data_IF_194923762818
#
_entry.id   IF_194923762818
#
_cell.length_a   1.000
_cell.length_b   1.000
_cell.length_c   1.000
_cell.angle_alpha   90.00
_cell.angle_beta   90.00
_cell.angle_gamma   90.00
#
_symmetry.space_group_name_H-M   'P 1'
#
loop_
_entity.id
_entity.type
_entity.pdbx_description
1 polymer ?
#
# COMPACT_ATOMS: atom_id res chain seq x y z
N UNK A 1 0.35 32.28 -8.94
CA UNK A 1 -1.19 31.62 -8.17
C UNK A 1 -1.90 30.67 -9.59
N UNK A 2 -2.52 29.41 -8.77
CA UNK A 2 -2.85 28.59 -9.52
C UNK A 2 -3.25 27.27 -8.32
N UNK A 3 -3.73 26.51 -8.46
CA UNK A 3 -4.80 25.38 -7.87
C UNK A 3 -3.70 24.67 -6.95
N UNK A 4 -4.40 24.83 -5.71
CA UNK A 4 -3.55 24.57 -4.29
C UNK A 4 -4.59 23.23 -3.35
N UNK A 5 -3.79 21.77 -4.08
CA UNK A 5 -4.37 20.69 -3.27
C UNK A 5 -3.80 20.66 -1.66
N UNK A 6 -4.60 20.45 -1.29
CA UNK A 6 -3.84 19.86 0.41
C UNK A 6 -5.28 19.33 0.64
N UNK A 7 -4.93 18.34 1.30
CA UNK A 7 -5.64 17.33 2.03
C UNK A 7 -6.35 16.20 1.43
N UNK A 8 -5.95 15.04 1.13
CA UNK A 8 -6.46 13.87 1.19
C UNK A 8 -5.50 13.17 1.83
N UNK A 9 -5.09 13.62 2.80
CA UNK A 9 -3.88 12.88 3.74
C UNK A 9 -4.73 12.27 5.31
N UNK A 10 -4.48 10.74 5.14
CA UNK A 10 -5.16 9.93 5.78
C UNK A 10 -3.82 9.70 7.24
N UNK A 11 -3.83 10.46 8.52
CA UNK A 11 -2.92 10.36 9.07
C UNK A 11 -3.17 9.71 10.33
N UNK A 12 -2.69 8.82 10.75
CA UNK A 12 -2.73 8.00 11.73
C UNK A 12 -1.93 8.48 12.92
N UNK A 13 -2.40 8.59 14.33
CA UNK A 13 -1.18 8.55 15.61
C UNK A 13 -0.93 7.14 15.98
N UNK A 14 -0.40 7.07 17.16
CA UNK A 14 0.11 5.71 17.72
C UNK A 14 -1.35 5.14 18.28
N UNK A 15 -2.18 3.91 17.92
CA UNK A 15 -3.30 3.12 18.34
C UNK A 15 -4.21 3.06 17.60
N UNK A 16 -4.72 3.43 16.62
CA UNK A 16 -5.98 4.13 15.33
C UNK A 16 -5.97 2.52 14.84
N UNK A 17 -7.12 2.61 14.53
CA UNK A 17 -7.50 0.92 14.23
C UNK A 17 -7.74 1.08 12.98
N UNK A 18 -7.66 -0.10 11.96
CA UNK A 18 -7.28 -0.31 10.82
C UNK A 18 -8.22 0.34 9.55
N UNK A 19 -7.64 0.96 8.73
CA UNK A 19 -9.01 2.12 7.82
C UNK A 19 -9.51 0.73 6.85
N UNK A 20 -10.69 0.17 6.23
CA UNK A 20 -11.16 -0.20 5.82
C UNK A 20 -11.78 -0.21 4.89
N UNK A 21 -11.45 -0.73 3.71
CA UNK A 21 -12.13 0.01 2.48
C UNK A 21 -13.73 -0.69 2.42
N UNK A 22 -14.56 0.02 2.07
CA UNK A 22 -16.02 -0.76 1.50
C UNK A 22 -16.43 -2.02 0.44
N UNK A 23 -15.87 -1.62 -0.42
CA UNK A 23 -15.71 -1.88 -1.85
C UNK A 23 -15.02 -2.91 -1.82
N UNK A 24 -15.77 -3.86 -2.43
CA UNK A 24 -15.00 -5.54 -2.72
C UNK A 24 -14.08 -5.39 -3.77
N UNK A 25 -12.93 -6.19 -3.42
CA UNK A 25 -12.11 -6.08 -4.58
C UNK A 25 -11.98 -7.39 -5.70
N UNK A 26 -12.10 -7.45 -6.66
CA UNK A 26 -12.08 -8.50 -7.10
C UNK A 26 -10.78 -9.43 -7.77
N UNK A 27 -11.00 -10.39 -8.30
CA UNK A 27 -9.76 -11.37 -8.78
C UNK A 27 -8.46 -10.50 -9.45
N UNK A 28 -8.79 -9.48 -10.31
CA UNK A 28 -7.81 -8.47 -10.89
C UNK A 28 -7.72 -7.44 -10.58
N UNK A 29 -6.81 -6.91 -10.44
CA UNK A 29 -6.72 -5.14 -10.00
C UNK A 29 -5.29 -4.43 -10.22
N UNK A 30 -5.55 -3.11 -10.26
CA UNK A 30 -4.27 -2.67 -9.89
C UNK A 30 -4.47 -1.58 -8.84
N UNK A 31 -3.47 -0.90 -8.03
CA UNK A 31 -3.48 -0.19 -6.93
C UNK A 31 -2.62 0.60 -6.99
N UNK A 32 -2.93 1.77 -6.21
CA UNK A 32 -1.24 2.98 -5.90
C UNK A 32 -2.04 3.54 -4.56
N UNK A 33 -1.13 4.13 -4.09
CA UNK A 33 -1.02 4.47 -2.48
C UNK A 33 0.11 5.02 -1.86
N UNK A 34 -0.01 6.19 -1.31
CA UNK A 34 1.64 6.77 -1.07
C UNK A 34 1.30 7.01 0.39
N UNK A 35 2.67 6.46 1.18
CA UNK A 35 3.14 6.26 2.32
C UNK A 35 4.08 7.75 3.06
N UNK A 36 3.73 7.70 3.76
CA UNK A 36 5.16 8.75 4.89
C UNK A 36 4.95 7.97 5.94
N UNK A 37 6.57 7.34 6.48
CA UNK A 37 6.57 6.76 7.49
C UNK A 37 7.43 8.10 8.20
N UNK A 38 6.90 8.03 9.66
CA UNK A 38 7.49 8.60 11.13
C UNK A 38 8.56 7.98 11.56
N UNK A 39 9.12 8.55 12.61
CA UNK A 39 10.27 7.80 13.22
C UNK A 39 9.64 6.47 13.94
N UNK A 40 8.83 6.32 14.42
CA UNK A 40 8.03 5.49 15.27
C UNK A 40 7.22 4.82 14.59
N UNK A 41 6.92 4.62 13.09
CA UNK A 41 5.97 3.87 12.84
C UNK A 41 5.91 2.75 12.65
N UNK A 42 6.53 1.84 13.04
CA UNK A 42 6.95 -0.29 13.23
C UNK A 42 7.09 -0.17 11.79
N UNK A 43 6.18 -0.89 11.35
CA UNK A 43 6.46 -1.75 10.10
C UNK A 43 4.72 -1.87 9.40
N UNK A 44 4.02 -0.83 9.62
CA UNK A 44 2.79 -0.99 8.97
C UNK A 44 1.96 -1.59 7.74
N UNK A 45 1.07 -2.27 7.72
CA UNK A 45 0.71 -3.48 6.60
C UNK A 45 -0.40 -2.84 5.69
N UNK A 46 -0.41 -3.25 4.33
CA UNK A 46 -1.40 -3.30 3.56
C UNK A 46 -2.36 -4.19 3.25
N UNK A 47 -3.34 -4.32 3.46
CA UNK A 47 -4.01 -5.86 3.12
C UNK A 47 -4.95 -5.55 1.64
N UNK A 48 -4.57 -6.03 1.26
CA UNK A 48 -5.55 -6.14 -0.41
C UNK A 48 -5.57 -7.23 -1.14
N UNK A 49 -6.39 -7.87 -1.15
CA UNK A 49 -6.76 -8.93 -2.04
C UNK A 49 -6.16 -10.24 -0.95
N UNK A 50 -6.07 -9.93 0.41
CA UNK A 50 -5.90 -11.30 1.22
C UNK A 50 -4.27 -11.54 1.63
N UNK A 51 -3.28 -10.55 0.50
CA UNK A 51 -2.31 -10.36 0.66
C UNK A 51 -1.61 -8.99 1.92
N UNK A 52 -0.68 -9.63 3.03
CA UNK A 52 -0.21 -8.68 3.59
C UNK A 52 1.00 -8.24 2.86
N UNK A 53 0.91 -6.78 2.45
CA UNK A 53 2.44 -6.20 2.74
C UNK A 53 2.70 -5.14 3.73
N UNK A 54 3.76 -6.08 4.33
CA UNK A 54 4.85 -5.02 5.35
C UNK A 54 5.40 -3.95 4.66
N UNK A 55 5.19 -2.97 5.17
CA UNK A 55 6.23 -1.67 4.43
C UNK A 55 7.19 -1.63 5.86
N UNK A 56 8.38 -2.54 6.24
CA UNK A 56 8.74 -2.59 6.94
C UNK A 56 11.04 -2.08 6.65
N UNK A 57 10.84 -0.94 7.12
CA UNK A 57 12.22 -0.55 7.09
C UNK A 57 13.24 -1.20 7.22
N UNK A 58 13.20 -2.44 8.29
CA UNK A 58 13.80 -3.80 8.56
C UNK A 58 14.51 -4.59 7.21
N UNK A 59 13.39 -4.64 6.38
CA UNK A 59 13.45 -5.43 5.00
C UNK A 59 14.97 -4.29 4.30
N UNK A 60 15.68 -5.61 3.75
CA UNK A 60 17.00 -4.89 3.31
C UNK A 60 16.78 -4.64 1.78
N UNK A 61 15.82 -5.07 1.20
CA UNK A 61 15.52 -4.72 -0.33
C UNK A 61 14.39 -3.08 -0.61
N UNK A 62 13.44 -3.40 0.59
CA UNK A 62 12.39 -2.76 0.53
C UNK A 62 13.36 -0.95 1.05
N UNK A 63 14.04 -0.91 2.27
CA UNK A 63 14.84 0.23 2.94
C UNK A 63 15.57 0.74 1.26
N UNK A 64 15.89 -0.06 0.28
CA UNK A 64 17.25 0.90 -0.06
C UNK A 64 16.17 1.71 -1.58
N UNK A 65 14.70 1.24 -1.23
CA UNK A 65 13.75 1.80 -1.97
C UNK A 65 12.89 2.76 -2.08
N UNK A 66 12.84 2.86 -0.57
CA UNK A 66 12.40 3.80 0.50
C UNK A 66 13.14 5.52 0.63
N UNK A 67 12.37 6.25 0.43
CA UNK A 67 12.77 7.79 0.80
C UNK A 67 13.20 7.90 2.25
N UNK A 68 13.90 8.57 2.76
CA UNK A 68 14.07 9.01 4.12
C UNK A 68 13.10 9.03 5.09
N UNK A 69 12.81 8.98 6.32
CA UNK A 69 11.60 9.16 7.28
C UNK A 69 11.36 10.65 7.23
N UNK A 70 9.36 10.99 7.00
CA UNK A 70 8.99 11.77 7.17
C UNK A 70 8.57 12.63 5.39
N UNK A 71 9.10 11.47 4.25
CA UNK A 71 9.06 11.62 2.81
C UNK A 71 8.04 10.86 2.61
N UNK A 72 7.58 11.09 1.42
CA UNK A 72 6.51 10.38 0.84
C UNK A 72 6.82 9.62 0.15
N UNK A 73 6.27 7.64 -0.17
CA UNK A 73 6.79 6.95 -0.60
C UNK A 73 5.60 6.56 -1.32
N UNK A 74 5.64 6.11 -2.81
CA UNK A 74 4.77 5.91 -3.67
C UNK A 74 4.88 4.31 -4.17
N UNK A 75 3.60 3.61 -3.82
CA UNK A 75 3.71 1.90 -3.63
C UNK A 75 2.45 1.99 -4.70
N UNK A 76 2.83 1.38 -6.16
CA UNK A 76 2.17 1.28 -7.43
C UNK A 76 2.09 -0.32 -7.87
N UNK A 77 0.99 -0.91 -7.94
CA UNK A 77 1.07 -2.53 -8.33
C UNK A 77 -0.33 -2.92 -8.88
N UNK A 78 0.20 -4.11 -9.02
CA UNK A 78 -1.29 -5.16 -9.77
C UNK A 78 -1.23 -6.73 -9.58
N UNK A 79 -2.45 -6.75 -9.35
CA UNK A 79 -2.83 -8.25 -9.02
C UNK A 79 -3.47 -8.84 -10.51
N UNK A 80 -2.71 -9.71 -11.36
CA UNK A 80 -3.26 -10.27 -13.02
C UNK A 80 -2.79 -11.52 -12.96
N UNK A 81 -3.48 -12.76 -13.20
CA UNK A 81 -3.40 -13.86 -13.59
C UNK A 81 -2.87 -14.40 -12.62
N UNK A 82 -3.26 -13.51 -11.01
CA UNK A 82 -2.96 -14.78 -10.00
C UNK A 82 -1.04 -14.11 -9.87
N UNK A 83 -0.86 -12.92 -10.23
CA UNK A 83 0.76 -12.61 -10.21
C UNK A 83 0.86 -11.41 -9.56
N UNK A 84 1.45 -11.04 -8.03
CA UNK A 84 1.72 -9.94 -8.12
C UNK A 84 2.76 -9.10 -8.77
N UNK A 85 2.57 -7.95 -8.96
CA UNK A 85 3.77 -7.10 -9.10
C UNK A 85 3.76 -5.89 -8.38
N UNK A 86 4.59 -5.07 -7.52
CA UNK A 86 4.75 -3.85 -6.96
C UNK A 86 6.48 -2.95 -7.41
N UNK A 87 6.25 -1.87 -7.51
CA UNK A 87 7.12 -0.87 -7.80
C UNK A 87 6.78 0.23 -6.03
N UNK A 88 8.01 0.78 -5.75
CA UNK A 88 7.97 1.64 -4.58
C UNK A 88 9.24 2.53 -5.78
N UNK A 89 8.71 4.06 -5.51
CA UNK A 89 9.06 5.13 -6.33
C UNK A 89 9.51 4.66 -7.56
N UNK A 90 9.09 4.03 -8.16
CA UNK A 90 9.16 3.53 -9.85
C UNK A 90 10.19 2.46 -9.96
N UNK A 91 10.63 2.19 -8.90
CA UNK A 91 11.53 1.16 -8.71
C UNK A 91 10.71 -0.21 -8.73
N UNK A 92 11.73 -1.35 -9.49
CA UNK A 92 10.82 -3.03 -8.59
C UNK A 92 10.85 -3.00 -7.60
N UNK A 93 9.98 -3.39 -6.53
CA UNK A 93 10.26 -4.25 -5.33
C UNK A 93 10.22 -5.87 -5.35
N UNK A 94 8.50 -6.45 -6.26
CA UNK A 94 8.38 -7.60 -5.94
C UNK A 94 7.69 -7.51 -7.46
N UNK A 95 8.35 -8.31 -8.14
CA UNK A 95 7.72 -8.77 -10.17
C UNK A 95 7.60 -10.28 -10.29
N UNK A 96 6.62 -10.19 -10.59
CA UNK A 96 6.03 -11.68 -11.33
C UNK A 96 5.75 -13.01 -9.88
N UNK A 97 5.37 -12.41 -8.69
CA UNK A 97 5.38 -13.25 -7.56
C UNK A 97 3.84 -13.72 -7.34
N UNK A 98 4.49 -15.29 -7.45
CA UNK A 98 2.62 -16.19 -7.80
C UNK A 98 2.39 -15.94 -6.17
N UNK A 99 0.91 -15.81 -6.45
CA UNK A 99 -0.30 -16.01 -5.23
C UNK A 99 -0.28 -17.33 -5.04
N UNK A 100 -0.01 -18.07 -3.74
CA UNK A 100 -0.57 -19.62 -3.72
C UNK A 100 -1.60 -19.19 -2.73
N UNK A 101 -2.48 -18.19 -2.39
CA UNK A 101 -3.35 -18.51 -1.32
C UNK A 101 -4.36 -17.85 -2.07
N UNK A 102 -5.81 -18.79 -2.03
CA UNK A 102 -6.72 -17.94 -2.71
C UNK A 102 -6.93 -16.49 -2.02
N UNK A 103 -7.73 -15.57 -3.03
CA UNK A 103 -7.46 -14.30 -2.50
C UNK A 103 -9.07 -14.69 -1.72
N UNK A 104 -9.14 -14.34 -0.46
CA UNK A 104 -10.37 -13.94 -0.12
C UNK A 104 -11.46 -13.38 -0.36
N UNK A 105 -12.38 -13.92 -0.70
CA UNK A 105 -13.54 -13.24 -1.69
C UNK A 105 -14.77 -13.43 -0.65
N UNK A 106 -15.34 -11.82 -0.81
CA UNK A 106 -14.91 -10.40 -1.09
C UNK A 106 -13.82 -9.77 0.50
N UNK A 107 -12.44 -9.17 -0.85
CA UNK A 107 -11.48 -8.64 0.23
C UNK A 107 -12.13 -7.55 0.19
N UNK A 108 -11.21 -6.91 1.05
CA UNK A 108 -11.20 -4.97 1.17
C UNK A 108 -9.80 -4.60 1.66
N UNK A 109 -9.73 -3.60 0.98
CA UNK A 109 -7.99 -3.14 0.86
C UNK A 109 -8.43 -2.75 2.56
N UNK A 110 -7.17 -3.14 2.98
CA UNK A 110 -6.95 -2.36 4.69
C UNK A 110 -5.66 -1.81 4.82
N UNK A 111 -5.38 -0.54 5.60
CA UNK A 111 -4.22 -0.22 5.87
C UNK A 111 -4.22 -0.58 7.41
N UNK A 112 -3.71 -1.04 8.01
CA UNK A 112 -3.14 -1.51 8.99
C UNK A 112 -2.18 -0.92 9.72
N UNK A 113 -2.35 0.32 11.09
CA UNK A 113 -0.77 0.79 11.29
C UNK A 113 -0.02 0.22 12.13
N UNK A 114 1.10 0.32 12.70
CA UNK A 114 1.99 -0.21 13.48
C UNK A 114 2.81 0.75 14.40
N UNK A 115 2.06 2.16 14.43
CA UNK A 115 2.84 3.50 14.56
C UNK A 115 2.45 4.68 13.69
N UNK A 116 2.69 5.74 14.20
CA UNK A 116 2.50 6.92 13.26
C UNK A 116 2.92 6.85 12.06
N UNK A 117 1.98 7.21 11.29
CA UNK A 117 2.02 7.22 9.98
C UNK A 117 0.88 7.88 8.69
N UNK A 118 1.52 8.35 7.67
CA UNK A 118 0.33 9.13 7.04
C UNK A 118 0.17 8.75 5.73
N UNK A 119 -0.80 8.17 5.24
CA UNK A 119 -1.08 7.90 3.79
C UNK A 119 -2.10 8.63 3.48
N UNK A 120 -1.81 8.56 1.58
CA UNK A 120 -2.07 9.45 0.48
C UNK A 120 -2.64 8.99 -0.36
N UNK A 121 -3.44 9.25 -1.20
CA UNK A 121 -3.85 9.01 -2.46
C UNK A 121 -4.08 7.41 -2.91
N UNK A 122 -5.04 6.78 -1.98
CA UNK A 122 -5.25 5.05 -1.58
C UNK A 122 -6.19 5.28 -3.50
N UNK A 123 -5.77 4.60 -4.14
CA UNK A 123 -6.76 4.17 -5.50
C UNK A 123 -6.62 3.03 -6.14
N UNK A 124 -7.72 2.33 -6.38
CA UNK A 124 -7.85 0.95 -6.85
C UNK A 124 -8.54 0.86 -8.20
N UNK A 125 -8.09 0.07 -9.01
CA UNK A 125 -9.01 0.20 -10.70
C UNK A 125 -9.07 -1.47 -10.78
N UNK A 126 -9.88 -1.67 -11.08
CA UNK A 126 -10.59 -2.98 -12.00
C UNK A 126 -9.31 -3.19 -13.15
N UNK A 127 -8.01 -4.10 -13.70
CA UNK A 127 -7.94 -4.40 -14.84
C UNK A 127 -8.90 -4.79 -15.51
N UNK A 128 -8.94 -4.27 -16.80
CA UNK A 128 -9.77 -5.05 -18.31
C UNK A 128 -9.50 -5.94 -18.64
N UNK A 129 -9.75 -7.15 -19.20
CA UNK A 129 -8.87 -8.38 -19.51
C UNK A 129 -8.00 -8.00 -21.00
#
# INVERSE_FOLDING_TARGET
TGWKSNDWVLSNDAGAAPLVGNEPIGDEFGFVFDVRLKEDSGAPLVQIGGLDLAIDRTDPTLKELLEETGKWNRFEGSLKAARLTISVNGKPWQTDLPISVPLRTPSVWKFVPAGPTDWANPYLRKLED
#
